data_IF_322950349417
#
_entry.id   IF_322950349417
#
_cell.length_a   1.000
_cell.length_b   1.000
_cell.length_c   1.000
_cell.angle_alpha   90.00
_cell.angle_beta   90.00
_cell.angle_gamma   90.00
#
_symmetry.space_group_name_H-M   'P 1'
#
loop_
_entity.id
_entity.type
_entity.pdbx_description
1 polymer ?
#
# COMPACT_ATOMS: atom_id res chain seq x y z
N UNK A 1 -11.63 -35.84 -13.50
CA UNK A 1 -11.36 -34.89 -12.77
C UNK A 1 -11.86 -35.62 -11.58
N UNK A 2 -10.78 -36.21 -10.11
CA UNK A 2 -11.43 -35.98 -8.88
C UNK A 2 -12.47 -34.92 -8.50
N UNK A 3 -13.28 -35.12 -7.77
CA UNK A 3 -14.02 -34.37 -6.96
C UNK A 3 -13.31 -33.71 -6.03
N UNK A 4 -13.42 -32.33 -6.63
CA UNK A 4 -12.46 -31.15 -5.33
C UNK A 4 -13.88 -30.89 -4.58
N UNK A 5 -12.66 -31.11 -3.74
CA UNK A 5 -13.36 -31.25 -1.89
C UNK A 5 -14.44 -29.90 -2.15
N UNK A 6 -15.51 -29.58 -2.54
CA UNK A 6 -16.19 -28.23 -1.83
C UNK A 6 -16.78 -27.95 -0.77
N UNK A 7 -16.59 -27.53 -0.05
CA UNK A 7 -17.47 -27.42 1.71
C UNK A 7 -18.13 -25.68 1.59
N UNK A 8 -18.99 -26.20 2.47
CA UNK A 8 -19.79 -25.05 2.33
C UNK A 8 -19.50 -23.83 2.90
N UNK A 9 -20.00 -22.75 2.34
CA UNK A 9 -19.38 -21.28 2.81
C UNK A 9 -20.20 -21.05 4.48
N UNK A 10 -18.99 -20.98 4.66
CA UNK A 10 -19.31 -20.53 6.48
C UNK A 10 -19.70 -18.61 6.19
N UNK A 11 -21.00 -18.37 6.01
CA UNK A 11 -21.28 -16.87 6.04
C UNK A 11 -20.97 -16.73 7.81
N UNK A 12 -20.28 -15.49 7.61
CA UNK A 12 -20.28 -14.66 9.09
C UNK A 12 -21.41 -14.33 9.62
N UNK A 13 -21.32 -13.71 10.87
CA UNK A 13 -22.35 -13.22 11.30
C UNK A 13 -22.76 -11.68 10.51
N UNK A 14 -23.92 -11.76 9.96
CA UNK A 14 -24.58 -10.29 9.42
C UNK A 14 -24.32 -8.95 10.46
N UNK A 15 -24.05 -7.95 10.31
CA UNK A 15 -24.19 -7.20 11.47
C UNK A 15 -25.43 -6.57 11.58
N UNK A 16 -25.46 -6.10 12.50
CA UNK A 16 -26.84 -5.76 13.12
C UNK A 16 -27.42 -4.42 12.25
N UNK A 17 -27.06 -3.32 11.62
CA UNK A 17 -26.50 -2.42 10.83
C UNK A 17 -25.93 -2.54 9.91
N UNK A 18 -25.82 -3.07 8.53
CA UNK A 18 -25.33 -3.17 7.45
C UNK A 18 -24.46 -1.41 6.93
N UNK A 19 -25.65 -0.75 6.99
CA UNK A 19 -24.95 0.91 6.46
C UNK A 19 -24.54 1.71 7.54
N UNK A 20 -24.61 1.48 8.75
CA UNK A 20 -24.04 2.54 10.03
C UNK A 20 -21.99 1.37 9.79
N UNK A 21 -22.24 0.12 9.51
CA UNK A 21 -20.98 -0.92 9.64
C UNK A 21 -19.92 -0.02 8.42
N UNK A 22 -20.89 -0.48 7.21
CA UNK A 22 -20.25 0.21 6.16
C UNK A 22 -19.70 1.46 6.29
N UNK A 23 -20.50 2.85 6.81
CA UNK A 23 -20.37 3.99 7.05
C UNK A 23 -19.37 4.58 8.05
N UNK A 24 -19.14 3.50 9.14
CA UNK A 24 -18.03 3.45 10.26
C UNK A 24 -16.87 3.07 9.43
N UNK A 25 -16.40 1.77 8.96
CA UNK A 25 -15.24 1.75 7.79
C UNK A 25 -15.24 3.16 6.41
N UNK A 26 -15.71 3.04 5.86
CA UNK A 26 -15.94 4.84 5.37
C UNK A 26 -15.13 5.39 5.87
N UNK A 27 -15.81 5.92 6.76
CA UNK A 27 -15.10 7.36 7.94
C UNK A 27 -13.57 7.01 8.32
N UNK A 28 -13.13 5.97 8.64
CA UNK A 28 -11.48 4.80 9.06
C UNK A 28 -11.15 5.21 7.84
N UNK A 29 -11.55 4.34 6.86
CA UNK A 29 -10.73 4.92 5.48
C UNK A 29 -10.33 6.47 4.68
N UNK A 30 -11.39 7.40 5.35
CA UNK A 30 -11.36 8.86 4.63
C UNK A 30 -10.36 9.68 5.60
N UNK A 31 -9.96 8.72 6.93
CA UNK A 31 -8.99 9.36 7.59
C UNK A 31 -7.53 8.84 7.26
N UNK A 32 -7.49 7.66 6.51
CA UNK A 32 -5.83 7.45 6.40
C UNK A 32 -5.79 8.31 5.35
N UNK A 33 -4.03 8.38 5.64
CA UNK A 33 -3.44 9.48 5.17
C UNK A 33 -2.06 8.72 4.69
N UNK A 34 -1.42 9.53 3.71
CA UNK A 34 0.00 8.42 3.45
C UNK A 34 0.87 9.58 4.38
N UNK A 35 1.56 8.99 5.61
CA UNK A 35 2.27 9.91 6.54
C UNK A 35 3.80 9.72 6.10
N UNK A 36 4.88 10.59 6.37
CA UNK A 36 6.43 10.80 5.95
C UNK A 36 6.82 11.23 7.64
N UNK A 37 6.21 11.83 8.50
CA UNK A 37 6.53 12.28 9.70
C UNK A 37 5.84 10.92 10.74
N UNK A 38 7.11 10.28 11.34
CA UNK A 38 6.47 9.01 12.70
C UNK A 38 7.20 9.49 13.77
N UNK A 39 6.51 8.66 14.54
CA UNK A 39 6.97 8.34 15.85
C UNK A 39 8.24 7.09 16.21
N UNK A 40 8.89 7.30 16.84
CA UNK A 40 9.86 6.11 17.05
C UNK A 40 9.34 5.09 18.19
N UNK A 41 7.91 5.87 18.89
CA UNK A 41 7.25 4.68 19.65
C UNK A 41 6.81 3.42 19.10
N UNK A 42 7.48 2.18 20.03
CA UNK A 42 7.51 0.85 19.49
C UNK A 42 6.28 0.11 19.28
N UNK A 43 6.07 -0.26 18.05
CA UNK A 43 4.78 -1.29 17.69
C UNK A 43 4.83 -2.83 18.26
N UNK A 44 4.22 -3.47 18.69
CA UNK A 44 4.49 -4.75 19.41
C UNK A 44 4.31 -5.74 18.24
N UNK A 45 5.52 -6.63 17.78
CA UNK A 45 5.40 -7.55 16.62
C UNK A 45 4.20 -8.40 16.37
N UNK A 46 3.09 -8.47 17.63
CA UNK A 46 2.08 -9.61 17.03
C UNK A 46 1.37 -8.57 16.74
N UNK A 47 0.88 -7.05 16.37
CA UNK A 47 0.36 -6.35 15.67
C UNK A 47 0.71 -6.40 14.80
N UNK A 48 2.08 -6.57 13.97
CA UNK A 48 2.59 -6.41 12.63
C UNK A 48 1.99 -7.68 11.99
N UNK A 49 2.43 -8.90 13.14
CA UNK A 49 1.93 -9.93 12.57
C UNK A 49 0.57 -10.32 11.85
N UNK A 50 -0.64 -9.52 12.49
CA UNK A 50 -1.78 -10.02 12.20
C UNK A 50 -1.85 -8.59 11.02
N UNK A 51 -1.80 -7.37 10.99
CA UNK A 51 -1.59 -6.74 10.09
C UNK A 51 -1.10 -7.54 8.75
N UNK A 52 -0.17 -8.25 8.58
CA UNK A 52 0.88 -8.88 7.36
C UNK A 52 -0.12 -10.29 7.09
N UNK A 53 -1.40 -11.04 8.26
CA UNK A 53 -2.39 -12.18 8.18
C UNK A 53 -3.50 -11.81 7.51
N UNK A 54 -3.57 -10.38 7.76
CA UNK A 54 -4.99 -10.07 6.96
C UNK A 54 -4.73 -9.62 5.91
N UNK A 55 -3.42 -8.97 5.22
CA UNK A 55 -2.97 -8.87 4.37
C UNK A 55 -3.20 -10.17 2.75
N UNK A 56 -2.70 -11.23 4.06
CA UNK A 56 -2.30 -12.67 3.15
C UNK A 56 -3.49 -13.03 2.99
N UNK A 57 -5.22 -12.64 3.22
CA UNK A 57 -6.17 -13.08 3.22
C UNK A 57 -7.00 -12.89 1.81
N UNK A 58 -6.07 -11.80 1.02
CA UNK A 58 -6.34 -11.09 -0.14
C UNK A 58 -6.72 -12.47 -1.30
N UNK A 59 -7.71 -12.34 -2.13
CA UNK A 59 -7.96 -13.41 -3.19
C UNK A 59 -6.89 -12.71 -4.33
N UNK A 60 -5.94 -13.99 -4.77
CA UNK A 60 -5.19 -14.20 -5.85
C UNK A 60 -5.53 -15.02 -6.92
N UNK A 61 -5.19 -15.06 -8.35
CA UNK A 61 -5.20 -15.78 -9.32
C UNK A 61 -5.08 -17.49 -9.32
N UNK A 62 -6.06 -18.55 -9.43
CA UNK A 62 -6.02 -19.53 -9.03
C UNK A 62 -5.38 -19.93 -7.09
N UNK A 63 -5.61 -19.07 -6.35
CA UNK A 63 -4.77 -19.05 -5.12
C UNK A 63 -3.91 -19.09 -4.92
N UNK A 64 -2.66 -18.59 -5.99
CA UNK A 64 -1.45 -18.75 -5.66
C UNK A 64 -0.87 -18.41 -4.63
N UNK A 65 -1.25 -16.79 -4.10
CA UNK A 65 -0.81 -16.00 -3.16
C UNK A 65 0.65 -15.08 -3.41
N UNK A 66 0.61 -15.16 -4.55
CA UNK A 66 2.14 -14.35 -4.98
C UNK A 66 2.83 -13.46 -4.25
N UNK A 67 2.90 -13.46 -2.89
CA UNK A 67 3.52 -12.14 -2.12
C UNK A 67 4.20 -12.80 -1.07
N UNK A 68 4.96 -12.23 -0.73
CA UNK A 68 6.28 -12.30 0.42
C UNK A 68 6.43 -11.10 0.99
N UNK A 69 6.07 -11.50 3.09
CA UNK A 69 6.09 -9.55 3.40
C UNK A 69 7.31 -9.66 4.05
N UNK A 70 8.00 -9.14 4.24
CA UNK A 70 9.22 -9.08 5.02
C UNK A 70 9.58 -7.84 6.20
N UNK A 71 8.60 -8.22 7.09
CA UNK A 71 8.94 -7.45 8.65
C UNK A 71 10.41 -7.12 8.88
N UNK A 72 10.99 -5.89 8.94
CA UNK A 72 11.72 -5.59 9.51
C UNK A 72 11.87 -4.18 10.48
N UNK A 73 12.51 -5.22 11.59
CA UNK A 73 12.95 -3.59 12.50
C UNK A 73 13.98 -3.49 12.85
N UNK A 74 15.06 -4.08 12.66
CA UNK A 74 16.65 -4.12 12.85
C UNK A 74 17.21 -2.81 12.52
N UNK A 75 17.64 -1.88 13.63
CA UNK A 75 17.95 0.21 12.95
C UNK A 75 19.47 -0.23 11.46
N UNK A 76 20.36 -1.24 12.12
CA UNK A 76 21.39 -1.49 10.87
C UNK A 76 20.37 -1.50 9.52
N UNK A 77 19.71 -2.88 9.08
CA UNK A 77 18.71 -2.88 7.87
C UNK A 77 18.35 -2.30 7.36
N UNK A 78 17.57 -1.17 8.46
CA UNK A 78 16.51 -0.25 7.86
C UNK A 78 17.95 1.14 7.82
N UNK A 79 18.42 1.36 8.44
CA UNK A 79 19.61 2.21 7.83
C UNK A 79 20.51 2.00 6.57
N UNK A 80 20.73 0.72 6.29
CA UNK A 80 20.87 0.66 4.91
C UNK A 80 20.08 0.59 3.70
N UNK A 81 18.87 0.15 3.94
CA UNK A 81 17.92 0.45 3.07
C UNK A 81 17.29 1.98 2.69
N UNK A 82 17.71 2.64 4.06
CA UNK A 82 17.42 4.48 3.80
C UNK A 82 18.56 4.82 2.99
N UNK A 83 19.56 4.60 2.80
CA UNK A 83 20.64 4.66 2.61
C UNK A 83 20.97 4.43 0.95
N UNK A 84 20.13 3.50 0.64
CA UNK A 84 20.15 2.96 -1.10
C UNK A 84 19.08 3.51 -1.57
N UNK A 85 18.21 3.40 -1.07
CA UNK A 85 17.20 3.81 -0.97
C UNK A 85 16.73 6.10 -1.57
N UNK A 86 17.74 6.69 -0.52
CA UNK A 86 18.25 7.78 -0.92
C UNK A 86 18.98 8.28 -2.24
N UNK A 87 19.83 7.01 -2.48
CA UNK A 87 20.29 7.03 -3.76
C UNK A 87 19.98 7.33 -4.70
N UNK A 88 18.65 6.08 -4.91
CA UNK A 88 18.05 6.22 -5.75
C UNK A 88 17.44 7.46 -6.23
N UNK A 89 16.73 7.58 -4.96
CA UNK A 89 16.12 9.15 -5.32
C UNK A 89 16.44 10.53 -5.52
N UNK A 90 17.95 10.55 -5.36
CA UNK A 90 18.75 11.43 -5.51
C UNK A 90 19.00 11.37 -7.53
N UNK A 91 19.38 10.32 -7.68
CA UNK A 91 19.47 10.12 -8.82
C UNK A 91 18.21 10.08 -10.01
N UNK A 92 16.89 10.00 -9.25
CA UNK A 92 15.70 10.19 -9.88
C UNK A 92 15.55 11.30 -9.91
N UNK A 93 16.01 12.40 -8.79
CA UNK A 93 15.42 13.60 -9.07
C UNK A 93 16.83 14.41 -9.76
N UNK A 94 17.95 14.02 -9.79
CA UNK A 94 18.69 14.68 -10.94
C UNK A 94 18.47 14.55 -12.42
N UNK A 95 18.56 12.89 -12.66
CA UNK A 95 18.67 12.73 -13.87
C UNK A 95 16.80 12.24 -14.99
N UNK A 96 16.47 11.25 -13.91
CA UNK A 96 15.07 10.45 -14.40
C UNK A 96 14.03 11.46 -14.40
N UNK A 97 13.40 12.17 -13.60
CA UNK A 97 12.70 12.85 -13.36
C UNK A 97 11.98 13.35 -14.21
N UNK A 98 11.02 13.86 -15.21
CA UNK A 98 10.44 14.94 -16.06
C UNK A 98 10.54 15.92 -15.48
N UNK A 99 10.26 17.31 -15.98
CA UNK A 99 9.70 18.37 -15.31
C UNK A 99 8.16 18.44 -14.86
N UNK A 100 7.28 17.46 -15.53
CA UNK A 100 5.90 17.22 -15.12
C UNK A 100 5.69 16.60 -14.03
N UNK A 101 6.50 15.64 -13.87
CA UNK A 101 6.87 14.39 -12.93
C UNK A 101 7.03 15.30 -11.41
N UNK A 102 7.88 16.03 -11.73
CA UNK A 102 8.53 16.74 -10.31
C UNK A 102 7.56 17.94 -9.94
N UNK A 103 7.11 18.30 -10.71
CA UNK A 103 5.73 19.66 -11.08
C UNK A 103 4.72 18.58 -9.47
N UNK A 104 4.36 17.69 -10.09
CA UNK A 104 3.56 17.13 -9.76
C UNK A 104 3.81 16.04 -8.22
N UNK A 105 4.86 16.25 -7.76
CA UNK A 105 5.43 15.79 -6.48
C UNK A 105 5.46 17.46 -5.66
N UNK A 106 6.08 17.70 -6.17
CA UNK A 106 5.98 19.31 -5.57
C UNK A 106 4.93 19.48 -4.01
N UNK A 107 3.49 19.02 -4.68
CA UNK A 107 2.46 19.28 -3.55
C UNK A 107 2.65 18.17 -2.43
N UNK A 108 3.14 17.29 -2.67
CA UNK A 108 2.97 16.15 -1.70
C UNK A 108 4.72 16.02 -0.62
N UNK A 109 5.35 17.15 -0.48
CA UNK A 109 6.23 17.61 -0.02
C UNK A 109 7.60 16.10 0.69
N UNK A 110 7.43 15.60 -1.38
CA UNK A 110 8.73 14.58 -0.66
C UNK A 110 10.38 14.62 -1.66
N UNK A 111 10.81 14.77 -0.92
CA UNK A 111 12.61 14.80 -1.75
C UNK A 111 13.45 13.85 -1.89
N UNK A 112 14.48 13.93 -1.79
CA UNK A 112 15.64 12.79 -1.84
C UNK A 112 15.84 11.94 -0.19
N UNK A 113 15.74 12.91 0.63
CA UNK A 113 16.11 12.34 1.93
C UNK A 113 14.24 11.36 2.63
N UNK A 114 14.64 10.66 3.49
CA UNK A 114 13.91 9.61 3.51
C UNK A 114 14.33 9.08 5.14
N UNK A 115 13.89 10.10 5.81
CA UNK A 115 14.60 9.98 7.33
C UNK A 115 13.22 8.64 8.58
N UNK A 116 12.08 8.83 7.42
CA UNK A 116 11.58 8.14 8.07
C UNK A 116 11.51 6.43 7.89
N UNK A 117 12.54 5.93 6.74
CA UNK A 117 12.81 4.76 7.02
C UNK A 117 13.60 3.83 7.71
N UNK A 118 14.47 5.07 8.48
CA UNK A 118 14.92 4.23 10.23
C UNK A 118 14.14 4.89 11.07
N UNK A 119 13.38 5.79 11.35
CA UNK A 119 12.17 6.14 12.25
C UNK A 119 11.27 5.87 13.08
N UNK A 120 10.28 5.43 11.60
CA UNK A 120 9.77 4.16 11.53
C UNK A 120 9.67 3.08 12.80
N UNK A 121 8.80 2.63 13.53
CA UNK A 121 9.58 1.59 14.03
C UNK A 121 9.49 0.12 13.45
N UNK A 122 8.60 -0.08 12.15
CA UNK A 122 8.31 -1.37 11.19
C UNK A 122 8.41 -0.47 9.72
N UNK A 123 9.49 -1.79 8.86
CA UNK A 123 9.22 -1.59 7.48
C UNK A 123 8.68 -2.86 7.13
N UNK A 124 7.85 -2.91 6.18
CA UNK A 124 7.00 -4.04 5.15
C UNK A 124 7.63 -3.83 4.07
N UNK A 125 8.78 -4.93 3.89
CA UNK A 125 8.86 -4.89 1.84
C UNK A 125 8.00 -5.85 1.67
N UNK A 126 7.04 -5.55 0.95
CA UNK A 126 6.13 -6.33 -0.01
C UNK A 126 7.21 -6.87 -1.55
N UNK A 127 7.28 -8.29 -2.09
CA UNK A 127 7.73 -8.66 -2.75
C UNK A 127 6.44 -9.66 -3.30
N UNK A 128 6.64 -9.41 -4.90
CA UNK A 128 5.99 -10.25 -6.05
C UNK A 128 6.60 -11.32 -5.77
N UNK A 129 6.50 -12.49 -5.56
CA UNK A 129 6.64 -14.03 -6.16
C UNK A 129 5.91 -14.02 -7.56
N UNK A 130 7.38 -15.01 -8.46
CA UNK A 130 7.08 -14.52 -9.90
C UNK A 130 7.02 -15.97 -9.98
N UNK A 131 7.17 -16.85 -9.24
CA UNK A 131 7.45 -18.33 -9.74
C UNK A 131 6.95 -19.25 -8.12
N UNK A 132 5.88 -20.06 -8.59
CA UNK A 132 5.19 -20.02 -7.24
C UNK A 132 6.61 -21.45 -6.57
N UNK A 133 6.76 -20.93 -5.26
CA UNK A 133 7.74 -22.06 -4.58
C UNK A 133 6.81 -22.67 -3.56
N UNK A 134 5.89 -23.03 -3.54
CA UNK A 134 5.15 -23.70 -2.28
C UNK A 134 5.26 -25.43 -2.84
N UNK A 135 6.37 -26.28 -2.25
CA UNK A 135 6.61 -27.85 -2.96
C UNK A 135 5.53 -28.35 -2.86
N UNK A 136 4.39 -28.72 -2.72
CA UNK A 136 3.10 -29.16 -3.22
C UNK A 136 2.35 -28.98 -4.42
N UNK A 137 2.83 -27.98 -4.98
CA UNK A 137 2.01 -27.51 -6.02
C UNK A 137 2.72 -27.53 -7.10
N UNK A 138 1.64 -28.61 -8.31
CA UNK A 138 2.36 -29.31 -9.46
C UNK A 138 2.83 -28.11 -10.82
N UNK A 139 2.02 -26.80 -10.39
CA UNK A 139 3.18 -25.95 -11.47
C UNK A 139 3.50 -24.87 -10.90
N UNK A 140 4.68 -24.16 -11.24
CA UNK A 140 5.32 -22.98 -10.74
C UNK A 140 4.93 -21.74 -11.11
N UNK A 141 3.43 -21.86 -12.03
CA UNK A 141 2.98 -20.65 -12.86
C UNK A 141 2.41 -19.87 -11.69
N UNK A 142 2.70 -18.39 -11.66
CA UNK A 142 1.30 -17.42 -11.24
C UNK A 142 0.71 -17.08 -12.18
N UNK A 143 0.05 -16.44 -11.88
CA UNK A 143 -1.45 -15.54 -12.22
C UNK A 143 -1.37 -14.52 -11.60
N UNK A 144 -1.81 -12.75 -12.36
CA UNK A 144 -2.50 -12.18 -12.25
C UNK A 144 -1.43 -11.33 -10.92
N UNK A 145 -0.24 -11.60 -10.81
CA UNK A 145 0.58 -11.02 -9.90
C UNK A 145 0.33 -9.77 -9.40
N UNK A 146 0.66 -8.77 -10.00
CA UNK A 146 0.21 -7.35 -9.66
C UNK A 146 -1.02 -7.41 -8.84
N UNK A 147 -2.16 -7.17 -9.46
CA UNK A 147 -3.79 -7.66 -8.95
C UNK A 147 -3.82 -7.79 -7.56
N UNK A 148 -3.16 -8.88 -7.54
CA UNK A 148 -2.93 -9.96 -6.26
C UNK A 148 -2.24 -9.03 -5.03
N UNK A 149 -0.93 -9.16 -5.50
CA UNK A 149 -0.25 -8.01 -4.35
C UNK A 149 -0.86 -6.81 -4.06
N UNK A 150 -1.48 -6.12 -5.37
CA UNK A 150 -2.15 -5.05 -4.88
C UNK A 150 -3.48 -4.99 -4.02
N UNK A 151 -4.10 -5.72 -4.03
CA UNK A 151 -5.37 -6.22 -3.22
C UNK A 151 -4.69 -6.81 -1.73
N UNK A 152 -3.55 -7.18 -1.76
CA UNK A 152 -3.09 -7.64 -0.80
C UNK A 152 -2.25 -6.76 0.20
N UNK A 153 -1.92 -5.57 -0.65
CA UNK A 153 -1.12 -4.06 0.19
C UNK A 153 -2.40 -3.33 0.77
N UNK A 154 -3.68 -3.24 -0.31
CA UNK A 154 -4.81 -2.68 -0.23
C UNK A 154 -5.27 -3.29 1.78
N UNK A 155 -5.56 -4.61 1.73
CA UNK A 155 -5.60 -4.85 2.82
C UNK A 155 -4.94 -4.69 4.11
N UNK A 156 -3.55 -4.84 3.67
CA UNK A 156 -3.08 -4.33 4.59
C UNK A 156 -2.51 -2.71 5.20
N UNK A 157 -2.77 -2.14 4.21
CA UNK A 157 -2.91 -0.95 4.54
C UNK A 157 -4.34 -0.59 5.67
N UNK A 158 -5.30 -1.00 5.28
CA UNK A 158 -6.77 -0.85 6.15
C UNK A 158 -6.40 -1.56 7.10
N UNK A 159 -5.86 -2.36 7.41
CA UNK A 159 -5.64 -3.29 8.82
C UNK A 159 -4.40 -2.08 9.76
N UNK A 160 -3.64 -1.63 9.19
CA UNK A 160 -3.13 -0.34 9.58
C UNK A 160 -3.58 0.46 10.19
N UNK A 161 -4.66 0.49 9.97
CA UNK A 161 -5.40 1.79 9.92
C UNK A 161 -6.32 1.70 11.42
N UNK A 162 -6.90 0.60 11.21
CA UNK A 162 -7.85 -0.07 11.87
C UNK A 162 -7.34 0.11 13.15
N UNK A 163 -6.07 -0.70 13.20
CA UNK A 163 -4.80 -0.64 14.64
C UNK A 163 -4.04 0.84 15.04
N UNK A 164 -5.15 2.16 14.06
CA UNK A 164 -3.99 3.28 14.85
C UNK A 164 -2.78 3.36 14.12
N UNK A 165 -2.55 2.90 13.61
CA UNK A 165 -1.12 2.72 12.86
C UNK A 165 -1.53 4.38 11.13
N UNK A 166 0.04 4.84 11.06
CA UNK A 166 0.25 5.09 10.19
C UNK A 166 1.16 4.51 8.78
N UNK A 167 0.83 4.98 7.71
CA UNK A 167 1.94 4.16 6.60
C UNK A 167 2.11 4.83 5.44
N UNK A 168 2.90 4.67 5.01
CA UNK A 168 3.34 5.12 3.58
C UNK A 168 3.59 4.22 2.53
N UNK A 169 3.14 4.24 1.14
CA UNK A 169 3.83 3.41 -0.05
C UNK A 169 4.82 4.12 -0.83
N UNK A 170 6.25 3.50 -0.32
CA UNK A 170 7.04 3.60 -0.64
C UNK A 170 7.78 3.36 -1.86
N UNK A 171 7.83 3.59 -3.12
CA UNK A 171 8.47 2.63 -4.30
C UNK A 171 9.62 3.74 -4.97
N UNK A 172 11.02 3.84 -4.03
CA UNK A 172 12.26 4.18 -5.20
C UNK A 172 11.90 3.27 -6.34
N UNK A 173 12.29 3.83 -7.36
CA UNK A 173 12.65 3.17 -8.64
C UNK A 173 14.29 3.41 -9.73
N UNK A 174 15.05 2.30 -10.02
CA UNK A 174 14.17 0.87 -9.45
C UNK A 174 15.01 0.54 -7.89
N UNK A 175 13.85 -0.87 -7.17
CA UNK A 175 13.87 -1.27 -5.66
C UNK A 175 14.77 -2.31 -5.87
N UNK A 176 15.61 -2.42 -7.09
CA UNK A 176 16.69 -3.79 -6.71
C UNK A 176 17.79 -4.03 -5.61
N UNK A 177 17.65 -3.37 -5.24
CA UNK A 177 18.27 -2.78 -3.52
C UNK A 177 17.66 -3.67 -2.66
N UNK A 178 16.75 -3.56 -2.45
CA UNK A 178 15.84 -4.32 -1.60
C UNK A 178 15.76 -6.38 -1.52
N UNK A 179 15.98 -6.45 -2.67
CA UNK A 179 16.54 -7.69 -3.05
C UNK A 179 17.75 -8.36 -2.44
N UNK A 180 18.72 -7.28 -2.70
CA UNK A 180 20.06 -7.52 -2.20
C UNK A 180 20.25 -7.56 -0.83
N UNK A 181 20.06 -6.48 -0.12
CA UNK A 181 19.78 -6.01 1.39
C UNK A 181 19.27 -7.43 2.27
N UNK A 182 17.67 -7.73 1.40
CA UNK A 182 17.06 -8.95 2.06
C UNK A 182 17.16 -9.86 1.74
N UNK A 183 18.33 -10.18 0.86
CA UNK A 183 18.86 -11.71 0.48
C UNK A 183 17.64 -12.48 -0.09
N UNK A 184 17.01 -11.76 -0.94
CA UNK A 184 15.47 -12.54 -1.62
C UNK A 184 15.97 -13.08 -3.22
N UNK A 185 15.59 -14.37 -3.20
CA UNK A 185 15.84 -15.49 -4.12
C UNK A 185 15.64 -14.39 -6.00
N UNK A 186 16.08 -14.62 -6.74
CA UNK A 186 15.55 -13.90 -8.07
C UNK A 186 14.28 -13.72 -8.23
N UNK A 187 13.55 -14.97 -7.85
CA UNK A 187 12.36 -14.75 -8.35
C UNK A 187 10.97 -13.93 -7.59
N UNK A 188 11.50 -13.10 -6.64
CA UNK A 188 11.00 -12.16 -6.00
C UNK A 188 11.31 -10.91 -6.21
N UNK A 189 10.84 -10.23 -6.67
CA UNK A 189 11.00 -8.88 -6.83
C UNK A 189 9.65 -8.17 -6.16
N UNK A 190 10.55 -6.73 -5.67
CA UNK A 190 9.98 -5.67 -4.65
C UNK A 190 8.88 -5.14 -5.24
N UNK A 191 7.65 -4.85 -4.48
CA UNK A 191 6.50 -4.28 -5.25
C UNK A 191 6.64 -2.97 -4.49
N UNK A 192 6.68 -2.83 -3.46
CA UNK A 192 6.41 -1.51 -2.55
C UNK A 192 7.09 -1.67 -0.90
N UNK A 193 7.72 -0.81 -0.66
CA UNK A 193 8.13 -0.67 0.57
C UNK A 193 7.22 0.04 1.61
N UNK A 194 7.30 -0.08 2.77
CA UNK A 194 5.86 0.51 3.65
C UNK A 194 6.22 0.60 5.45
N UNK A 195 6.55 1.71 5.13
CA UNK A 195 7.14 2.25 6.79
C UNK A 195 5.89 2.06 7.30
N UNK A 196 5.21 1.58 8.44
CA UNK A 196 4.50 1.88 9.35
C UNK A 196 4.83 2.05 11.11
N UNK A 197 4.26 2.85 11.34
CA UNK A 197 3.92 2.96 12.90
C UNK A 197 3.22 4.05 13.47
N UNK A 198 3.56 4.48 14.34
CA UNK A 198 2.36 6.04 14.70
C UNK A 198 2.88 7.16 14.10
N UNK A 199 1.85 8.44 13.97
CA UNK A 199 2.22 9.33 13.23
C UNK A 199 2.95 10.46 14.58
N UNK A 200 3.95 11.22 14.51
CA UNK A 200 4.37 12.25 15.05
C UNK A 200 3.13 12.81 15.65
N UNK A 201 3.62 13.36 16.73
CA UNK A 201 2.34 14.09 17.52
C UNK A 201 1.64 16.00 16.34
N UNK A 202 3.18 16.19 16.25
CA UNK A 202 3.05 17.63 14.84
C UNK A 202 3.21 16.83 13.44
N UNK A 203 2.83 15.65 12.99
CA UNK A 203 2.51 15.03 12.15
C UNK A 203 1.60 15.97 11.33
N UNK A 204 1.96 16.27 10.08
CA UNK A 204 1.38 17.10 8.86
C UNK A 204 1.31 16.55 7.39
N UNK A 205 0.26 16.01 6.72
CA UNK A 205 0.19 15.97 5.55
C UNK A 205 -0.36 16.69 4.26
N UNK A 206 0.06 16.14 3.11
CA UNK A 206 -0.59 17.17 2.22
C UNK A 206 -2.37 17.68 1.96
N UNK A 207 -2.72 19.01 1.69
CA UNK A 207 -4.05 19.42 1.59
C UNK A 207 -4.61 18.67 0.48
N UNK A 208 -4.81 17.93 -0.11
CA UNK A 208 -5.04 16.93 -1.25
C UNK A 208 -6.49 16.24 -0.79
N UNK A 209 -7.26 16.45 -1.76
CA UNK A 209 -8.29 15.61 -1.74
C UNK A 209 -9.03 14.95 -3.18
N UNK A 210 -9.77 13.81 -2.62
CA UNK A 210 -10.01 12.95 -3.54
C UNK A 210 -11.15 12.37 -4.30
N UNK A 211 -11.17 12.07 -5.22
CA UNK A 211 -12.20 12.45 -6.22
C UNK A 211 -14.01 11.76 -5.77
N UNK A 212 -14.87 12.49 -5.94
CA UNK A 212 -16.44 12.64 -5.30
C UNK A 212 -16.73 11.12 -5.99
N UNK A 213 -17.60 10.62 -5.91
CA UNK A 213 -18.55 9.38 -6.04
C UNK A 213 -18.40 9.85 -7.65
N UNK A 214 -19.69 10.54 -8.01
CA UNK A 214 -19.97 10.38 -9.47
C UNK A 214 -18.81 10.69 -10.47
N UNK A 215 -17.61 10.92 -9.64
CA UNK A 215 -16.38 10.90 -10.21
C UNK A 215 -15.61 9.44 -10.34
N UNK A 216 -16.00 8.49 -10.02
CA UNK A 216 -15.42 7.00 -9.75
C UNK A 216 -16.48 5.64 -9.95
N UNK A 217 -17.71 6.71 -9.80
CA UNK A 217 -18.88 5.46 -9.49
C UNK A 217 -19.74 5.48 -11.03
N UNK A 218 -19.70 4.78 -12.18
CA UNK A 218 -20.87 4.93 -13.32
C UNK A 218 -21.85 3.65 -12.92
N UNK A 219 -23.43 3.99 -12.58
CA UNK A 219 -24.64 3.19 -12.50
C UNK A 219 -24.87 2.20 -13.14
N UNK A 220 -25.06 2.83 -15.00
CA UNK A 220 -25.58 1.92 -15.69
C UNK A 220 -25.16 2.61 -17.04
N UNK A 221 -25.29 1.92 -18.21
CA UNK A 221 -25.00 2.68 -19.54
C UNK A 221 -25.53 3.78 -19.71
N UNK A 222 -26.95 4.04 -19.62
CA UNK A 222 -27.55 5.28 -19.57
C UNK A 222 -26.83 6.28 -18.49
N UNK A 223 -26.14 6.36 -17.71
CA UNK A 223 -25.51 7.38 -16.97
C UNK A 223 -24.38 7.41 -17.09
N UNK A 224 -23.64 7.19 -18.34
CA UNK A 224 -22.34 7.53 -18.56
C UNK A 224 -21.96 9.06 -18.26
N UNK A 225 -21.13 9.50 -17.43
CA UNK A 225 -20.79 10.37 -16.90
C UNK A 225 -20.12 10.74 -18.32
N UNK A 226 -20.71 11.68 -19.20
CA UNK A 226 -19.63 12.60 -20.28
C UNK A 226 -18.15 12.95 -19.68
N UNK A 227 -17.41 12.27 -19.81
CA UNK A 227 -16.15 12.67 -19.56
C UNK A 227 -15.98 14.52 -19.63
N UNK A 228 -16.19 15.48 -18.52
CA UNK A 228 -16.29 16.52 -19.09
C UNK A 228 -14.99 16.97 -19.74
N UNK A 229 -15.62 17.62 -20.76
CA UNK A 229 -14.97 18.96 -22.02
C UNK A 229 -13.57 19.63 -21.26
N UNK A 230 -12.86 19.96 -21.62
CA UNK A 230 -11.65 19.73 -21.16
C UNK A 230 -11.71 21.51 -21.35
N UNK A 231 -13.14 22.18 -21.23
CA UNK A 231 -13.52 23.15 -21.32
C UNK A 231 -14.03 24.36 -20.25
N UNK A 232 -14.76 23.40 -19.22
CA UNK A 232 -15.55 23.61 -18.15
C UNK A 232 -14.40 23.97 -16.77
N UNK A 233 -14.36 25.16 -16.26
CA UNK A 233 -13.33 25.76 -15.74
C UNK A 233 -14.01 25.02 -14.16
N UNK A 234 -13.26 24.41 -13.86
CA UNK A 234 -12.84 23.74 -12.06
C UNK A 234 -13.72 24.32 -11.47
N UNK A 235 -14.48 23.81 -10.33
CA UNK A 235 -15.33 24.66 -9.51
C UNK A 235 -14.75 25.11 -8.33
N UNK A 236 -14.78 26.70 -8.15
CA UNK A 236 -14.39 27.12 -6.99
C UNK A 236 -14.28 26.61 -5.83
N UNK A 237 -13.41 26.48 -5.43
CA UNK A 237 -13.36 25.46 -3.67
C UNK A 237 -13.42 26.95 -2.36
N UNK A 238 -15.42 26.63 -2.29
CA UNK A 238 -15.66 27.52 -1.49
C UNK A 238 -14.86 26.73 0.06
N UNK A 239 -14.30 27.98 0.92
CA UNK A 239 -14.15 27.35 1.63
C UNK A 239 -15.45 27.54 2.88
N UNK A 240 -15.96 26.51 3.80
CA UNK A 240 -16.64 27.20 5.09
C UNK A 240 -15.76 28.15 6.02
N UNK A 241 -16.65 29.11 6.65
CA UNK A 241 -16.79 29.56 7.45
C UNK A 241 -16.21 28.95 8.49
#
# INVERSE_FOLDING_TARGET
MKDQDFVPLKVGREPDDPSKALDDFLSTMRDRRTVRQFSDRPVPQTLIERIIATAGTAPSGANKQPWRFIAIQDPAIKREIRLAAEEEERLFYQDRASTNWKRDLRPMGTDEHKPFLEIAPWLIAVFKVLKDDEPDRQSDQVYYVNESVGMAVGLLLAAAKIAGLATLTHTPSPMKFLGRILDRPSHETPFVLIPVGYPHEHCTVPAISRKTLDRIMILDRDSALRAPDSTDPLPSLNTPD
#
